data_IF_711130443155
#
_entry.id   IF_711130443155
#
_cell.length_a   1.000
_cell.length_b   1.000
_cell.length_c   1.000
_cell.angle_alpha   90.00
_cell.angle_beta   90.00
_cell.angle_gamma   90.00
#
_symmetry.space_group_name_H-M   'P 1'
#
loop_
_entity.id
_entity.type
_entity.pdbx_description
1 polymer ?
#
# COMPACT_ATOMS: atom_id res chain seq x y z
N UNK A 1 18.37 40.87 32.99
CA UNK A 1 16.41 41.04 33.75
C UNK A 1 15.97 42.00 32.99
N UNK A 2 15.22 41.21 32.29
CA UNK A 2 13.74 42.00 31.54
C UNK A 2 12.65 41.05 31.91
N UNK A 3 11.43 41.64 32.40
CA UNK A 3 10.56 40.68 32.90
C UNK A 3 9.17 40.98 32.21
N UNK A 4 8.37 39.93 32.02
CA UNK A 4 7.18 40.28 31.65
C UNK A 4 6.27 41.11 30.97
N UNK A 5 5.14 41.03 30.69
CA UNK A 5 4.14 39.83 30.57
C UNK A 5 2.93 40.49 29.13
N UNK A 6 2.51 39.78 28.44
CA UNK A 6 0.78 39.82 28.55
C UNK A 6 -0.03 38.92 28.38
N UNK A 7 -0.51 38.15 29.11
CA UNK A 7 -1.62 37.23 28.58
C UNK A 7 -2.94 37.76 27.87
N UNK A 8 -3.53 37.27 26.89
CA UNK A 8 -4.64 37.71 26.40
C UNK A 8 -5.78 36.17 26.25
N UNK A 9 -6.57 36.66 27.83
CA UNK A 9 -7.84 35.32 27.88
C UNK A 9 -9.04 36.34 27.28
N UNK A 10 -9.75 35.52 26.43
CA UNK A 10 -11.33 36.06 26.26
C UNK A 10 -12.32 34.76 26.39
N UNK A 11 -13.04 34.97 27.60
CA UNK A 11 -14.20 33.98 27.77
C UNK A 11 -15.76 34.66 27.21
N UNK A 12 -16.26 33.57 26.67
CA UNK A 12 -17.67 33.53 26.63
C UNK A 12 -18.41 32.45 26.60
N UNK A 13 -18.78 32.02 27.97
CA UNK A 13 -20.27 31.07 28.40
C UNK A 13 -21.86 31.49 27.34
N UNK A 14 -22.13 30.75 26.41
CA UNK A 14 -23.80 30.94 26.96
C UNK A 14 -24.36 29.22 27.21
N UNK A 15 -25.38 29.11 27.75
CA UNK A 15 -25.87 27.89 28.17
C UNK A 15 -27.04 28.22 27.50
N UNK A 16 -28.02 26.55 27.96
CA UNK A 16 -29.02 26.62 27.43
C UNK A 16 -30.05 24.74 27.36
N UNK A 17 -30.26 24.40 28.45
CA UNK A 17 -31.03 23.43 28.46
C UNK A 17 -32.36 23.42 27.75
N UNK A 18 -32.99 22.37 27.00
CA UNK A 18 -33.78 21.74 27.40
C UNK A 18 -34.26 20.18 26.96
N UNK A 19 -35.22 19.58 27.48
CA UNK A 19 -35.89 18.35 27.07
C UNK A 19 -36.84 18.10 26.30
N UNK A 20 -37.20 17.12 25.90
CA UNK A 20 -38.42 16.15 26.09
C UNK A 20 -38.97 15.47 24.69
N UNK A 21 -39.59 14.48 24.64
CA UNK A 21 -40.59 13.83 24.26
C UNK A 21 -40.19 12.63 22.70
N UNK A 22 -40.80 11.32 23.03
CA UNK A 22 -40.94 9.96 22.27
C UNK A 22 -42.38 9.99 23.08
N UNK A 23 -43.78 9.20 21.81
CA UNK A 23 -43.25 8.87 20.84
C UNK A 23 -44.58 9.11 19.92
N UNK A 24 -45.33 8.52 19.33
CA UNK A 24 -46.46 7.95 18.37
C UNK A 24 -46.46 7.28 17.24
N UNK A 25 -47.19 6.60 16.77
CA UNK A 25 -47.53 5.56 15.10
C UNK A 25 -48.07 6.34 14.64
N UNK A 26 -47.86 5.87 13.32
CA UNK A 26 -49.04 6.00 12.06
C UNK A 26 -48.43 4.80 11.14
N UNK A 27 -49.71 3.88 10.94
CA UNK A 27 -50.09 2.87 9.91
C UNK A 27 -50.14 3.58 8.37
N UNK A 28 -49.76 3.45 7.37
CA UNK A 28 -50.07 2.95 5.74
C UNK A 28 -49.83 2.22 5.12
N UNK A 29 -50.42 1.22 4.59
CA UNK A 29 -50.81 0.22 3.68
C UNK A 29 -50.48 0.72 2.10
N UNK A 30 -49.80 -0.11 1.45
CA UNK A 30 -49.33 0.13 -0.41
C UNK A 30 -48.21 -0.46 -0.48
N UNK A 31 -48.43 -2.05 -0.60
CA UNK A 31 -47.15 -2.58 -1.48
C UNK A 31 -46.99 -1.60 -3.56
N UNK A 32 -45.77 -1.61 -3.52
CA UNK A 32 -45.47 -2.67 -4.73
C UNK A 32 -43.67 -2.65 -4.21
N UNK A 33 -43.46 -4.28 -4.94
CA UNK A 33 -42.27 -4.56 -4.34
C UNK A 33 -41.11 -3.91 -5.37
N UNK A 34 -40.67 -2.82 -4.76
CA UNK A 34 -39.80 -1.96 -5.43
C UNK A 34 -38.07 -2.66 -4.79
N UNK A 35 -37.62 -3.32 -5.56
CA UNK A 35 -36.07 -3.36 -6.24
C UNK A 35 -35.01 -3.29 -4.96
N UNK A 36 -34.56 -4.61 -4.11
CA UNK A 36 -33.68 -4.78 -3.44
C UNK A 36 -32.66 -3.91 -3.86
N UNK A 37 -32.70 -2.16 -3.05
CA UNK A 37 -31.35 -1.43 -3.21
C UNK A 37 -30.33 -2.67 -2.58
N UNK A 38 -30.03 -2.89 -3.31
CA UNK A 38 -28.32 -3.75 -3.20
C UNK A 38 -27.44 -2.49 -2.72
N UNK A 39 -27.71 -2.95 -1.02
CA UNK A 39 -26.18 -2.43 -0.31
C UNK A 39 -25.07 -2.81 -1.67
N UNK A 40 -24.63 -2.04 -2.18
CA UNK A 40 -23.18 -2.05 -2.89
C UNK A 40 -22.56 -2.28 -1.80
N UNK A 41 -22.35 -3.64 -1.22
CA UNK A 41 -21.45 -4.62 -0.82
C UNK A 41 -19.98 -4.04 -2.23
N UNK A 42 -18.84 -3.60 -1.45
CA UNK A 42 -17.67 -3.66 -2.45
C UNK A 42 -16.98 -5.06 -2.45
N UNK A 43 -17.98 -6.12 -3.53
CA UNK A 43 -18.07 -7.28 -3.46
C UNK A 43 -17.95 -7.52 -5.15
N UNK A 44 -17.26 -7.00 -5.65
CA UNK A 44 -16.83 -6.54 -7.09
C UNK A 44 -15.35 -6.39 -7.75
N UNK A 45 -14.54 -6.37 -6.65
CA UNK A 45 -12.90 -6.73 -6.96
C UNK A 45 -12.42 -7.99 -6.44
N UNK A 46 -13.39 -9.75 -7.12
CA UNK A 46 -13.11 -10.52 -6.56
C UNK A 46 -11.30 -10.89 -7.25
N UNK A 47 -10.44 -10.22 -7.84
CA UNK A 47 -9.21 -10.51 -7.90
C UNK A 47 -8.74 -11.00 -6.58
N UNK A 48 -7.97 -11.78 -6.42
CA UNK A 48 -7.51 -12.36 -5.16
C UNK A 48 -5.98 -11.59 -5.20
N UNK A 49 -6.61 -10.46 -4.69
CA UNK A 49 -5.34 -9.67 -4.44
C UNK A 49 -4.04 -10.45 -3.81
N UNK A 50 -2.76 -9.81 -4.40
CA UNK A 50 -1.62 -10.61 -3.76
C UNK A 50 -1.37 -10.54 -2.14
N UNK A 51 -1.08 -11.67 -1.39
CA UNK A 51 -0.49 -11.36 0.13
C UNK A 51 0.21 -9.80 0.65
N UNK A 52 0.43 -9.17 1.52
CA UNK A 52 0.86 -7.81 1.82
C UNK A 52 2.89 -8.38 1.90
N UNK A 53 3.23 -7.78 0.86
CA UNK A 53 4.69 -7.95 0.82
C UNK A 53 5.68 -6.79 1.98
N UNK A 54 6.62 -7.22 3.04
CA UNK A 54 7.29 -6.26 3.56
C UNK A 54 8.60 -5.44 2.40
N UNK A 55 8.74 -4.68 2.28
CA UNK A 55 9.58 -3.91 1.06
C UNK A 55 11.24 -4.05 2.65
N UNK A 56 11.92 -4.67 1.53
CA UNK A 56 13.33 -4.82 2.00
C UNK A 56 14.14 -3.42 2.93
N UNK A 57 14.60 -3.72 3.80
CA UNK A 57 15.22 -2.08 4.34
C UNK A 57 16.92 -2.61 4.45
N UNK A 58 17.12 -1.35 3.96
CA UNK A 58 18.47 -0.90 4.38
C UNK A 58 19.01 -0.64 5.76
N UNK A 59 20.30 -0.97 6.40
CA UNK A 59 20.64 -0.25 7.10
C UNK A 59 20.91 0.83 6.71
N UNK A 60 20.70 2.00 8.35
CA UNK A 60 20.04 3.44 8.09
C UNK A 60 19.25 4.30 7.19
N UNK A 61 17.85 3.58 6.76
CA UNK A 61 16.92 3.95 6.18
C UNK A 61 16.55 4.90 7.10
N UNK A 62 15.43 5.90 6.55
CA UNK A 62 14.62 6.65 6.74
C UNK A 62 13.76 6.35 7.70
N UNK A 63 13.56 5.48 8.28
CA UNK A 63 12.65 4.63 10.19
C UNK A 63 11.68 4.39 9.33
N UNK A 64 10.82 4.97 8.00
CA UNK A 64 9.48 4.55 7.49
C UNK A 64 9.40 3.12 7.14
N UNK A 65 8.69 2.35 7.48
CA UNK A 65 8.37 1.23 7.06
C UNK A 65 7.51 1.27 5.93
N UNK A 66 7.61 0.29 4.54
CA UNK A 66 7.28 0.53 3.57
C UNK A 66 6.22 -1.20 3.14
N UNK A 67 5.39 -1.24 3.09
CA UNK A 67 4.30 -2.48 2.10
C UNK A 67 3.81 -2.41 1.50
N UNK A 68 3.64 -3.40 0.63
CA UNK A 68 3.30 -3.18 -0.56
C UNK A 68 2.27 -4.87 -1.05
N UNK A 69 1.47 -4.12 -2.01
CA UNK A 69 0.37 -5.49 -2.57
C UNK A 69 0.30 -5.07 -3.87
N UNK A 70 0.04 -5.98 -4.60
CA UNK A 70 -1.11 -6.30 -6.15
C UNK A 70 -1.93 -5.87 -6.02
N UNK A 71 -3.29 -5.59 -6.91
CA UNK A 71 -4.29 -5.42 -7.06
C UNK A 71 -4.36 -7.13 -7.39
N UNK A 72 -3.69 -7.35 -8.83
CA UNK A 72 -3.76 -8.51 -9.60
C UNK A 72 -2.51 -8.72 -10.16
N UNK A 73 -2.16 -10.12 -10.31
CA UNK A 73 -1.00 -10.29 -11.39
C UNK A 73 -0.95 -9.66 -12.78
N UNK A 74 0.43 -8.79 -12.19
CA UNK A 74 0.79 -7.78 -13.41
C UNK A 74 0.73 -8.27 -14.76
N UNK A 75 0.20 -7.83 -15.66
CA UNK A 75 0.18 -8.17 -16.87
C UNK A 75 0.55 -7.13 -18.53
N UNK A 76 0.95 -7.68 -19.20
CA UNK A 76 1.64 -6.62 -20.00
C UNK A 76 0.46 -5.87 -21.06
N UNK A 77 0.92 -4.34 -21.17
CA UNK A 77 -0.31 -3.84 -22.02
C UNK A 77 -1.30 -3.60 -20.77
N UNK A 78 -1.20 -4.00 -19.73
CA UNK A 78 -2.79 -3.53 -18.47
C UNK A 78 -2.28 -2.94 -17.41
N UNK A 79 -3.25 -1.68 -17.11
CA UNK A 79 -3.05 -1.62 -15.40
C UNK A 79 -2.91 -2.63 -14.68
N UNK A 80 -2.45 -2.20 -13.42
CA UNK A 80 -2.22 -3.46 -12.73
C UNK A 80 -1.78 -2.20 -11.31
N UNK A 81 -2.60 -2.27 -10.52
CA UNK A 81 -2.39 -1.68 -8.94
C UNK A 81 -1.49 -1.91 -8.18
N UNK A 82 -0.65 -0.99 -7.87
CA UNK A 82 -0.17 -1.28 -6.79
C UNK A 82 -0.45 -0.31 -5.26
N UNK A 83 -1.06 -0.89 -4.20
CA UNK A 83 -1.13 -0.40 -2.96
C UNK A 83 0.18 -0.53 -2.32
N UNK A 84 0.50 0.75 -1.88
CA UNK A 84 1.54 1.12 -0.97
C UNK A 84 0.86 1.47 0.72
N UNK A 85 1.80 1.18 1.42
CA UNK A 85 1.29 1.14 3.38
C UNK A 85 2.45 2.03 3.79
N UNK A 86 2.46 2.82 4.34
CA UNK A 86 3.20 3.40 4.97
C UNK A 86 3.24 3.83 6.40
N UNK A 87 4.05 3.70 7.28
CA UNK A 87 4.23 3.23 8.72
C UNK A 87 5.08 3.84 9.76
N UNK A 88 4.74 4.09 10.83
CA UNK A 88 6.78 4.57 11.54
C UNK A 88 7.31 5.67 11.27
N UNK A 89 6.43 6.83 10.33
CA UNK A 89 6.70 8.18 10.58
C UNK A 89 6.81 9.07 11.63
N UNK A 90 8.17 9.48 11.65
CA UNK A 90 8.81 9.88 13.60
C UNK A 90 8.54 11.15 13.44
N UNK A 91 9.41 12.11 12.21
CA UNK A 91 9.55 13.57 11.75
C UNK A 91 8.50 14.08 12.40
N UNK A 92 8.48 14.95 13.21
CA UNK A 92 7.26 16.25 13.25
C UNK A 92 6.71 17.17 11.90
N UNK A 93 7.67 17.09 10.94
CA UNK A 93 7.80 17.67 9.69
C UNK A 93 6.81 16.55 8.75
N UNK A 94 6.79 15.58 9.27
CA UNK A 94 6.25 14.28 8.15
C UNK A 94 7.47 13.52 7.31
N UNK A 95 7.17 12.66 6.39
CA UNK A 95 7.95 12.38 5.64
C UNK A 95 7.26 12.61 4.01
N UNK A 96 8.25 12.64 3.14
CA UNK A 96 8.13 12.70 1.53
C UNK A 96 8.33 11.60 0.55
N UNK A 97 7.51 10.98 -0.15
CA UNK A 97 7.90 10.12 -0.72
C UNK A 97 7.70 10.61 -2.31
N UNK A 98 8.76 10.18 -2.81
CA UNK A 98 8.74 9.75 -4.55
C UNK A 98 8.43 8.71 -5.18
N UNK A 99 7.94 8.47 -6.42
CA UNK A 99 7.90 7.05 -6.93
C UNK A 99 8.23 7.60 -8.38
N UNK A 100 9.06 6.57 -9.01
CA UNK A 100 9.66 6.55 -10.06
C UNK A 100 9.90 5.02 -10.93
N UNK A 101 9.77 5.07 -11.89
CA UNK A 101 9.25 3.48 -12.90
C UNK A 101 10.75 3.17 -13.68
N UNK A 102 11.08 1.89 -13.91
CA UNK A 102 11.95 1.81 -15.30
C UNK A 102 11.21 1.76 -16.50
N UNK A 103 12.48 2.14 -17.16
CA UNK A 103 11.90 2.36 -18.67
C UNK A 103 11.23 0.67 -18.90
N UNK A 104 10.38 0.98 -19.91
CA UNK A 104 9.36 0.11 -20.24
C UNK A 104 8.13 0.02 -19.17
N UNK A 105 7.84 0.41 -18.13
CA UNK A 105 7.09 0.51 -17.11
C UNK A 105 6.68 1.91 -17.42
N UNK A 106 5.23 2.51 -16.85
CA UNK A 106 4.66 3.78 -17.00
C UNK A 106 3.89 4.41 -15.74
N UNK A 107 4.05 4.94 -15.04
CA UNK A 107 3.12 5.08 -13.66
C UNK A 107 2.17 6.16 -14.38
N UNK A 108 0.91 6.31 -13.50
CA UNK A 108 -0.07 6.10 -13.51
C UNK A 108 -0.56 6.76 -12.86
N UNK A 109 -1.10 8.41 -12.14
CA UNK A 109 -1.61 8.82 -10.67
C UNK A 109 -0.53 9.69 -10.15
N UNK A 110 -0.65 9.97 -8.92
CA UNK A 110 0.55 10.92 -7.92
C UNK A 110 2.00 10.13 -8.18
N UNK A 111 2.94 10.49 -8.57
CA UNK A 111 4.19 10.59 -8.63
C UNK A 111 4.86 10.91 -7.29
N UNK A 112 4.79 11.62 -6.61
CA UNK A 112 5.07 11.98 -5.16
C UNK A 112 3.48 12.57 -3.72
N UNK A 113 4.21 12.03 -2.92
CA UNK A 113 3.25 12.02 -1.67
C UNK A 113 3.65 12.34 0.04
N UNK A 114 3.11 13.27 0.46
CA UNK A 114 3.11 13.55 1.93
C UNK A 114 2.96 12.54 2.78
N UNK A 115 3.46 12.15 4.04
CA UNK A 115 3.38 11.46 4.77
C UNK A 115 3.09 11.47 6.08
N UNK A 116 2.11 12.09 6.43
CA UNK A 116 1.33 13.15 7.92
C UNK A 116 2.44 12.14 8.93
N UNK A 117 2.98 12.64 9.97
CA UNK A 117 3.91 12.03 11.14
C UNK A 117 2.51 11.09 11.97
N UNK A 118 3.33 10.05 12.97
CA UNK A 118 2.27 9.22 13.54
C UNK A 118 1.18 8.74 13.36
N UNK A 119 0.74 8.63 12.00
CA UNK A 119 -0.56 7.79 11.71
C UNK A 119 0.22 6.84 10.47
N UNK A 120 -0.29 5.44 10.02
CA UNK A 120 -0.18 4.83 9.03
C UNK A 120 -1.29 5.70 8.08
N UNK A 121 -0.04 5.45 6.54
CA UNK A 121 -0.64 5.90 5.45
C UNK A 121 -0.69 5.06 3.84
N UNK A 122 -1.68 5.15 3.50
CA UNK A 122 -2.00 4.37 2.34
C UNK A 122 -2.10 5.03 0.99
N UNK A 123 -1.54 4.62 0.03
CA UNK A 123 -1.44 4.95 -1.27
C UNK A 123 -1.67 3.97 -2.29
N UNK A 124 -2.46 4.34 -3.19
CA UNK A 124 -2.66 3.49 -4.74
C UNK A 124 -2.21 4.07 -5.87
N UNK A 125 -1.48 3.28 -6.46
CA UNK A 125 -0.92 3.84 -8.24
C UNK A 125 -0.95 2.84 -8.68
N UNK A 126 -0.98 3.53 -10.10
CA UNK A 126 -1.42 2.50 -11.64
C UNK A 126 0.04 2.53 -12.32
N UNK A 127 0.17 1.19 -12.52
CA UNK A 127 1.47 1.02 -13.45
C UNK A 127 0.92 0.15 -14.64
N UNK A 128 1.49 0.53 -15.81
CA UNK A 128 1.20 -0.09 -16.44
C UNK A 128 2.49 -0.47 -17.26
N UNK A 129 2.76 -2.10 -17.80
CA UNK A 129 4.10 -2.72 -18.23
C UNK A 129 3.64 -2.61 -19.83
N UNK A 130 4.67 -2.29 -20.87
CA UNK A 130 4.83 -1.78 -22.28
C UNK A 130 5.17 -3.37 -22.77
N UNK A 131 5.60 -3.62 -21.89
CA UNK A 131 6.19 -5.69 -22.63
C UNK A 131 5.91 -6.55 -21.31
N UNK A 132 6.57 -7.82 -21.56
CA UNK A 132 6.68 -8.54 -20.69
C UNK A 132 8.06 -8.54 -20.45
N UNK A 133 8.26 -9.53 -18.48
CA UNK A 133 9.43 -9.12 -18.09
C UNK A 133 9.51 -8.60 -16.49
N UNK A 134 10.54 -7.93 -16.02
CA UNK A 134 10.84 -7.44 -15.03
C UNK A 134 10.88 -6.01 -15.39
N UNK A 135 9.96 -5.47 -14.83
CA UNK A 135 10.79 -4.28 -14.24
C UNK A 135 10.20 -4.08 -12.65
N UNK A 136 10.46 -2.61 -12.37
CA UNK A 136 10.62 -2.25 -10.89
C UNK A 136 9.80 -0.30 -10.99
N UNK A 137 8.94 -0.64 -9.89
CA UNK A 137 8.64 0.79 -9.37
C UNK A 137 9.20 1.37 -8.04
N UNK A 138 10.54 2.16 -8.06
CA UNK A 138 11.36 2.63 -7.37
C UNK A 138 10.09 3.66 -6.14
N UNK A 139 10.53 3.62 -5.14
CA UNK A 139 10.08 4.49 -4.14
C UNK A 139 11.01 5.20 -3.21
N UNK A 140 11.31 6.64 -3.45
CA UNK A 140 11.86 6.65 -2.64
C UNK A 140 11.35 7.58 -1.38
N UNK A 141 11.72 7.37 0.01
CA UNK A 141 11.26 8.04 0.93
C UNK A 141 12.42 8.90 1.82
N UNK A 142 12.27 9.86 2.29
CA UNK A 142 13.03 11.12 2.65
C UNK A 142 12.20 11.71 3.89
N UNK A 143 12.93 11.12 5.37
CA UNK A 143 12.36 11.80 6.30
C UNK A 143 13.47 12.55 7.39
N UNK A 144 13.65 13.47 7.83
CA UNK A 144 14.47 14.05 8.74
C UNK A 144 15.97 14.04 8.10
N UNK A 145 15.81 14.27 6.65
CA UNK A 145 17.36 14.58 6.07
C UNK A 145 17.81 12.73 5.76
N UNK A 146 16.93 11.74 6.28
CA UNK A 146 17.33 10.24 5.59
C UNK A 146 16.51 10.20 4.32
N UNK A 147 16.60 8.95 3.33
CA UNK A 147 16.24 8.51 2.31
C UNK A 147 16.63 7.36 1.99
N UNK A 148 15.24 6.34 2.33
CA UNK A 148 14.94 5.35 1.94
C UNK A 148 15.01 4.76 0.22
N UNK A 149 15.67 4.01 -0.21
CA UNK A 149 15.59 3.76 -1.49
C UNK A 149 15.10 2.10 -1.92
N UNK A 150 13.34 2.11 -1.63
CA UNK A 150 13.13 0.51 -2.50
C UNK A 150 12.57 0.54 -4.21
N UNK A 151 12.47 -0.89 -4.48
CA UNK A 151 12.21 -1.22 -5.74
C UNK A 151 11.67 -2.23 -5.56
N UNK A 152 10.15 -2.26 -6.12
CA UNK A 152 8.93 -3.06 -6.25
C UNK A 152 9.42 -3.68 -7.49
N UNK A 153 9.38 -4.89 -7.26
CA UNK A 153 9.40 -5.99 -8.70
C UNK A 153 8.22 -5.62 -9.43
N UNK A 154 7.87 -5.52 -10.56
CA UNK A 154 6.56 -5.78 -11.60
C UNK A 154 7.23 -6.47 -12.39
N UNK A 155 6.57 -8.13 -12.40
CA UNK A 155 6.64 -9.26 -12.91
C UNK A 155 5.61 -9.17 -14.07
N UNK A 156 5.49 -9.15 -15.42
CA UNK A 156 4.87 -9.51 -16.53
C UNK A 156 4.93 -10.61 -17.00
N UNK A 157 3.83 -11.28 -17.62
CA UNK A 157 4.21 -12.53 -18.09
C UNK A 157 4.99 -13.51 -17.66
N UNK A 158 5.25 -14.94 -18.21
CA UNK A 158 5.30 -16.20 -17.56
C UNK A 158 7.15 -16.05 -16.90
N UNK A 159 7.53 -15.33 -15.78
CA UNK A 159 8.29 -15.29 -15.49
C UNK A 159 8.47 -14.88 -14.10
N UNK A 160 7.87 -16.48 -13.43
CA UNK A 160 9.03 -16.98 -12.31
C UNK A 160 10.04 -17.61 -12.72
N UNK A 161 11.23 -17.23 -13.08
CA UNK A 161 12.28 -18.31 -12.89
C UNK A 161 11.95 -18.90 -11.16
N UNK A 162 11.29 -20.24 -11.40
CA UNK A 162 11.57 -20.52 -9.83
C UNK A 162 12.78 -20.82 -9.30
N UNK A 163 12.97 -20.45 -8.62
CA UNK A 163 14.62 -20.80 -8.36
C UNK A 163 14.10 -22.24 -7.28
N UNK A 164 15.10 -23.00 -8.67
CA UNK A 164 14.51 -24.85 -8.43
C UNK A 164 14.86 -24.60 -6.90
N UNK A 165 14.53 -25.33 -5.65
CA UNK A 165 14.77 -25.42 -4.49
C UNK A 165 14.94 -26.77 -4.64
N UNK A 166 16.47 -27.40 -4.89
CA UNK A 166 17.23 -28.42 -4.70
C UNK A 166 17.92 -28.13 -6.40
N UNK A 167 19.25 -28.87 -5.94
CA UNK A 167 19.48 -28.94 -7.38
C UNK A 167 19.55 -30.68 -7.93
N UNK A 168 19.12 -30.98 -8.82
CA UNK A 168 18.25 -31.82 -9.38
C UNK A 168 18.90 -32.90 -8.90
N UNK A 169 18.22 -33.83 -8.05
CA UNK A 169 18.54 -35.00 -7.38
C UNK A 169 18.15 -36.06 -8.11
N UNK A 170 18.41 -36.46 -9.35
CA UNK A 170 18.08 -37.63 -10.15
C UNK A 170 18.69 -38.55 -9.13
N UNK A 171 17.60 -39.32 -8.64
CA UNK A 171 17.25 -41.04 -7.98
C UNK A 171 17.82 -41.92 -8.81
N UNK A 172 18.94 -42.53 -8.91
CA UNK A 172 19.11 -43.82 -9.56
C UNK A 172 18.15 -44.77 -8.95
N UNK A 173 17.31 -46.05 -9.84
CA UNK A 173 16.78 -46.67 -9.21
C UNK A 173 16.88 -47.48 -7.99
N UNK A 174 18.21 -47.90 -7.44
CA UNK A 174 19.18 -47.94 -6.42
C UNK A 174 18.91 -47.38 -4.81
N UNK A 175 18.19 -45.78 -5.00
CA UNK A 175 18.23 -44.92 -4.05
C UNK A 175 19.59 -44.19 -3.32
N UNK A 176 20.07 -44.35 -4.49
CA UNK A 176 21.85 -42.98 -4.61
C UNK A 176 20.78 -41.68 -4.85
N UNK A 177 21.93 -40.62 -4.22
CA UNK A 177 21.64 -39.07 -4.58
C UNK A 177 23.02 -39.00 -5.20
N UNK A 178 23.25 -38.03 -6.12
CA UNK A 178 24.70 -37.75 -6.21
C UNK A 178 24.38 -35.93 -6.62
N UNK A 179 25.26 -35.47 -5.58
CA UNK A 179 25.25 -34.09 -5.98
C UNK A 179 26.61 -33.76 -6.60
N UNK A 180 26.38 -33.34 -8.25
CA UNK A 180 27.53 -32.99 -8.65
C UNK A 180 27.86 -31.66 -8.75
N UNK A 181 28.87 -31.11 -8.04
CA UNK A 181 29.41 -29.84 -8.08
C UNK A 181 30.50 -29.06 -9.32
N UNK A 182 29.97 -28.86 -9.92
CA UNK A 182 30.82 -28.09 -11.25
C UNK A 182 32.24 -27.61 -10.61
N UNK A 183 33.56 -28.56 -11.63
CA UNK A 183 34.83 -28.47 -11.27
C UNK A 183 35.48 -26.87 -12.11
N UNK A 184 36.53 -26.09 -11.44
CA UNK A 184 36.95 -24.86 -11.47
C UNK A 184 37.18 -24.78 -12.98
#
# INVERSE_FOLDING_TARGET
MILNTRLSLAAALAAGLALSALPVCALADGMPPIRTTAKSSPADLKGSATPWVAASRKPNDSGVKLQYRLGAAPQAGKPTVVVLQFDGVSDPAGASVALTVDAGLTLSGSASLSLPPGQRSDASVTVVSQGEGLAYLNVFITQGGRTSAISIPIQTGAAAPAMKAGGEIKSLPGGDNIISLPAK
#
